data_IF_423834746909
#
_entry.id   IF_423834746909
#
_cell.length_a   1.000
_cell.length_b   1.000
_cell.length_c   1.000
_cell.angle_alpha   90.00
_cell.angle_beta   90.00
_cell.angle_gamma   90.00
#
_symmetry.space_group_name_H-M   'P 1'
#
loop_
_entity.id
_entity.type
_entity.pdbx_description
1 polymer ?
#
# COMPACT_ATOMS: atom_id res chain seq x y z
N UNK A 1 -3.61 15.14 -3.75
CA UNK A 1 -4.19 14.99 -5.43
C UNK A 1 -4.15 13.40 -5.63
N UNK A 2 -5.19 12.99 -5.81
CA UNK A 2 -5.16 11.67 -6.21
C UNK A 2 -4.67 10.92 -7.04
N UNK A 3 -3.52 9.51 -6.75
CA UNK A 3 -2.96 9.21 -7.73
C UNK A 3 -3.87 7.77 -7.89
N UNK A 4 -3.82 6.88 -8.86
CA UNK A 4 -4.02 5.80 -9.52
C UNK A 4 -3.06 4.92 -9.22
N UNK A 5 -3.17 3.78 -8.92
CA UNK A 5 -1.65 2.48 -9.49
C UNK A 5 -2.65 1.30 -9.53
N UNK A 6 -2.11 -0.25 -10.31
CA UNK A 6 -2.49 -1.03 -10.44
C UNK A 6 -1.61 -2.52 -9.76
N UNK A 7 -1.82 -2.64 -8.42
CA UNK A 7 -0.93 -3.75 -8.27
C UNK A 7 -1.68 -5.02 -8.28
N UNK A 8 -0.65 -5.86 -9.00
CA UNK A 8 -0.73 -7.53 -9.52
C UNK A 8 -0.30 -8.32 -8.07
N UNK A 9 -0.82 -8.95 -7.50
CA UNK A 9 -0.66 -9.94 -6.63
C UNK A 9 -1.09 -11.41 -7.06
N UNK A 10 -0.56 -12.05 -6.80
CA UNK A 10 -0.73 -13.64 -6.51
C UNK A 10 -0.62 -14.54 -5.18
N UNK A 11 -2.07 -15.08 -4.73
CA UNK A 11 -2.34 -15.69 -3.69
C UNK A 11 -2.67 -16.86 -3.81
N UNK A 12 -1.89 -18.31 -3.16
CA UNK A 12 -1.90 -19.24 -3.97
C UNK A 12 -2.30 -19.72 -5.14
N UNK A 13 -1.62 -19.41 -6.41
CA UNK A 13 -1.68 -19.26 -7.61
C UNK A 13 -3.29 -18.97 -8.30
N UNK A 14 -3.31 -18.00 -7.73
CA UNK A 14 -4.62 -16.96 -8.24
C UNK A 14 -3.76 -15.53 -8.23
N UNK A 15 -3.95 -15.25 -9.74
CA UNK A 15 -3.84 -13.93 -9.86
C UNK A 15 -4.74 -12.75 -9.55
N UNK A 16 -4.52 -12.15 -9.14
CA UNK A 16 -5.29 -10.73 -8.84
C UNK A 16 -4.71 -9.53 -9.31
N UNK A 17 -5.42 -8.40 -9.70
CA UNK A 17 -4.84 -7.36 -9.82
C UNK A 17 -6.13 -6.24 -9.16
N UNK A 18 -5.65 -5.51 -8.41
CA UNK A 18 -6.09 -4.46 -7.43
C UNK A 18 -5.94 -2.94 -7.62
N UNK A 19 -6.74 -2.37 -8.47
CA UNK A 19 -6.39 -0.90 -8.23
C UNK A 19 -6.44 -0.20 -7.11
N UNK A 20 -5.58 0.77 -6.65
CA UNK A 20 -5.51 1.74 -5.38
C UNK A 20 -5.42 3.10 -5.96
N UNK A 21 -6.45 3.75 -5.27
CA UNK A 21 -5.93 5.29 -5.53
C UNK A 21 -5.53 5.64 -4.21
N UNK A 22 -4.66 6.64 -4.18
CA UNK A 22 -3.74 7.13 -3.33
C UNK A 22 -3.73 8.56 -3.42
N UNK A 23 -3.24 9.07 -1.75
CA UNK A 23 -2.43 10.46 -1.81
C UNK A 23 -1.26 10.34 -0.68
N UNK A 24 -0.51 11.35 -1.09
CA UNK A 24 1.14 11.37 -0.04
C UNK A 24 0.81 13.05 0.85
N UNK A 25 0.62 12.92 1.81
CA UNK A 25 1.02 13.71 3.34
C UNK A 25 2.29 13.50 3.58
N UNK A 26 3.47 14.65 3.62
CA UNK A 26 4.66 14.65 4.29
C UNK A 26 4.45 15.40 5.80
N UNK A 27 4.73 14.99 6.71
CA UNK A 27 4.25 15.82 7.98
C UNK A 27 5.97 15.86 8.56
N UNK A 28 6.56 16.68 8.73
CA UNK A 28 7.76 16.60 9.36
C UNK A 28 8.82 15.92 8.51
N UNK A 29 9.13 14.75 9.97
CA UNK A 29 10.09 13.65 8.93
C UNK A 29 9.23 12.38 8.76
N UNK A 30 7.73 12.18 8.74
CA UNK A 30 6.85 10.91 8.75
C UNK A 30 6.20 11.02 6.89
N UNK A 31 6.57 10.38 6.20
CA UNK A 31 5.93 10.55 5.09
C UNK A 31 4.57 8.97 4.86
N UNK A 32 3.78 9.61 4.99
CA UNK A 32 2.33 8.52 5.09
C UNK A 32 1.53 8.62 3.72
N UNK A 33 1.36 7.75 3.06
CA UNK A 33 0.64 7.46 1.91
C UNK A 33 -1.02 6.55 2.04
N UNK A 34 -1.88 7.28 2.30
CA UNK A 34 -3.29 6.97 1.88
C UNK A 34 -3.39 6.15 1.07
N UNK A 35 -4.23 4.95 1.03
CA UNK A 35 -4.31 3.99 -0.01
C UNK A 35 -5.80 3.58 0.33
N UNK A 36 -6.84 3.61 -1.10
CA UNK A 36 -8.06 2.85 -0.64
C UNK A 36 -8.24 2.20 -2.17
N UNK A 37 -8.53 0.96 -2.03
CA UNK A 37 -9.21 0.27 -2.88
C UNK A 37 -10.41 0.59 -3.98
N UNK A 38 -9.82 0.84 -4.54
CA UNK A 38 -11.30 1.00 -5.64
C UNK A 38 -11.64 -0.17 -6.50
N UNK A 39 -13.17 0.43 -6.87
CA UNK A 39 -14.22 -0.52 -7.48
C UNK A 39 -15.14 -1.00 -5.81
N UNK A 40 -15.77 -2.15 -6.34
CA UNK A 40 -16.97 -2.47 -5.72
C UNK A 40 -16.84 -3.35 -4.61
N UNK A 41 -17.44 -4.17 -3.54
CA UNK A 41 -16.75 -4.75 -2.31
C UNK A 41 -16.72 -5.77 -2.58
N UNK A 42 -17.96 -6.53 -3.57
CA UNK A 42 -17.98 -7.62 -4.64
C UNK A 42 -16.77 -8.08 -5.16
N UNK A 43 -16.24 -6.85 -5.68
CA UNK A 43 -14.87 -6.85 -6.31
C UNK A 43 -13.37 -7.27 -6.16
N UNK A 44 -13.42 -7.02 -4.97
CA UNK A 44 -12.22 -6.88 -3.85
C UNK A 44 -11.80 -8.10 -2.92
N UNK A 45 -10.62 -8.73 -3.89
CA UNK A 45 -10.61 -10.39 -3.04
C UNK A 45 -10.89 -10.55 -1.82
N UNK A 46 -11.14 -11.68 -1.63
CA UNK A 46 -11.39 -12.29 -0.27
C UNK A 46 -9.93 -11.95 1.14
N UNK A 47 -9.19 -12.23 0.02
CA UNK A 47 -7.68 -11.97 1.15
C UNK A 47 -7.24 -10.62 1.57
N UNK A 48 -7.89 -9.80 0.56
CA UNK A 48 -7.47 -8.65 0.93
C UNK A 48 -8.50 -7.93 2.15
N UNK A 49 -9.41 -7.99 1.63
CA UNK A 49 -11.09 -7.69 2.80
C UNK A 49 -10.68 -6.65 2.93
N UNK A 50 -10.25 -5.23 2.85
CA UNK A 50 -9.64 -4.28 3.23
C UNK A 50 -10.27 -3.32 2.48
N UNK A 51 -10.35 -1.74 2.36
CA UNK A 51 -10.72 -0.62 1.66
C UNK A 51 -9.79 0.26 1.84
N UNK A 52 -9.44 0.61 2.81
CA UNK A 52 -8.59 1.68 3.12
C UNK A 52 -7.39 1.14 3.84
N UNK A 53 -6.01 1.68 3.49
CA UNK A 53 -4.96 1.71 4.44
C UNK A 53 -3.96 2.71 4.31
N UNK A 54 -2.81 2.35 5.45
CA UNK A 54 -1.94 3.33 5.70
C UNK A 54 -0.46 3.29 5.39
N UNK A 55 0.27 3.60 4.63
CA UNK A 55 1.73 3.24 4.85
C UNK A 55 2.65 4.24 5.25
N UNK A 56 2.96 3.91 5.66
CA UNK A 56 3.76 5.13 6.89
C UNK A 56 5.67 4.83 6.75
N UNK A 57 6.49 6.14 6.39
CA UNK A 57 8.04 5.90 6.13
C UNK A 57 8.29 6.76 7.42
N UNK A 58 9.53 6.73 7.71
CA UNK A 58 10.48 7.66 8.46
C UNK A 58 11.53 8.41 7.21
N UNK A 59 11.54 9.69 6.95
CA UNK A 59 12.30 9.89 6.12
C UNK A 59 13.60 10.34 7.22
N UNK A 60 14.73 9.95 6.45
CA UNK A 60 15.69 10.05 7.26
C UNK A 60 16.82 10.29 5.80
N UNK A 61 17.76 11.57 6.19
CA UNK A 61 18.88 11.91 4.54
C UNK A 61 18.50 11.79 3.54
N UNK A 62 16.83 11.64 2.92
CA UNK A 62 16.49 11.85 1.84
C UNK A 62 15.93 9.85 1.53
N UNK A 63 16.35 9.24 2.47
CA UNK A 63 15.67 7.72 2.12
C UNK A 63 14.78 7.15 3.21
N UNK A 64 13.60 6.50 2.77
CA UNK A 64 12.70 6.28 3.19
C UNK A 64 12.55 4.19 4.24
N UNK A 65 12.30 4.99 5.41
CA UNK A 65 12.57 3.55 6.08
C UNK A 65 10.64 3.43 6.72
N UNK A 66 10.34 1.96 5.99
CA UNK A 66 8.83 1.85 6.23
C UNK A 66 8.74 1.34 7.87
N UNK A 67 7.53 2.39 8.34
CA UNK A 67 7.10 1.87 9.72
C UNK A 67 5.92 1.41 9.70
N UNK A 68 6.63 -0.17 10.18
CA UNK A 68 5.34 -1.42 9.69
C UNK A 68 4.45 -0.94 10.82
N UNK A 69 3.51 -1.03 11.06
CA UNK A 69 1.90 -0.66 11.75
C UNK A 69 1.54 -1.68 12.00
N UNK A 70 1.04 -2.66 12.99
CA UNK A 70 0.31 -3.69 13.36
C UNK A 70 -1.22 -2.51 13.11
N UNK A 71 -1.36 -2.39 11.69
CA UNK A 71 -2.95 -2.64 11.53
C UNK A 71 -4.13 -3.51 11.64
N UNK A 72 -4.11 -3.52 12.90
CA UNK A 72 -5.47 -4.77 13.55
C UNK A 72 -6.49 -4.68 12.54
N UNK A 73 -6.88 -3.96 11.67
CA UNK A 73 -7.60 -4.50 10.38
C UNK A 73 -7.43 -5.05 9.36
N UNK A 74 -5.77 -5.42 9.32
CA UNK A 74 -5.15 -6.75 7.89
C UNK A 74 -5.21 -7.84 9.19
N UNK A 75 -5.96 -9.00 8.40
CA UNK A 75 -6.44 -10.18 9.24
C UNK A 75 -5.49 -11.53 8.41
N UNK A 76 -4.92 -11.09 7.62
CA UNK A 76 -4.42 -11.86 6.55
C UNK A 76 -3.02 -11.64 6.59
N UNK A 77 -1.91 -12.85 6.35
CA UNK A 77 -0.75 -12.67 5.82
C UNK A 77 -0.42 -11.99 4.17
N UNK A 78 -1.91 -12.69 3.58
CA UNK A 78 -1.57 -12.16 2.35
C UNK A 78 -1.95 -10.59 1.67
N UNK A 79 -2.66 -10.39 2.64
CA UNK A 79 -2.95 -8.66 2.74
C UNK A 79 -1.59 -8.21 2.91
N UNK A 80 -1.00 -8.30 4.19
CA UNK A 80 0.00 -7.56 4.69
C UNK A 80 1.28 -7.83 3.60
N UNK A 81 1.28 -8.99 2.78
CA UNK A 81 2.43 -8.92 1.46
C UNK A 81 2.10 -7.99 0.79
N UNK A 82 0.78 -7.85 0.06
CA UNK A 82 -0.02 -7.38 -0.80
C UNK A 82 0.10 -5.59 -0.41
N UNK A 83 0.29 -5.12 0.78
CA UNK A 83 0.40 -4.19 1.41
C UNK A 83 1.82 -3.57 1.34
N UNK A 84 2.57 -4.87 1.54
CA UNK A 84 4.23 -4.59 1.08
C UNK A 84 4.55 -4.31 -0.29
N UNK A 85 3.97 -4.99 -1.14
CA UNK A 85 4.21 -4.73 -2.44
C UNK A 85 3.95 -3.69 -3.40
N UNK A 86 2.64 -3.45 -2.31
CA UNK A 86 1.79 -1.85 -3.07
C UNK A 86 2.65 -0.50 -2.72
N UNK A 87 3.40 -0.61 -1.43
CA UNK A 87 4.18 0.34 -0.87
C UNK A 87 5.06 0.42 -1.88
N UNK A 88 6.28 -1.02 -2.12
CA UNK A 88 7.48 -0.70 -3.00
C UNK A 88 7.14 -0.66 -4.41
N UNK A 89 5.77 -0.90 -5.31
CA UNK A 89 5.43 -0.06 -6.31
C UNK A 89 4.91 1.06 -6.45
N UNK A 90 4.14 1.41 -5.17
CA UNK A 90 4.11 3.05 -5.13
C UNK A 90 5.38 4.00 -5.20
N UNK A 91 6.44 3.77 -4.21
CA UNK A 91 7.59 4.41 -4.12
C UNK A 91 8.76 3.89 -5.14
N UNK A 92 8.24 2.89 -5.73
CA UNK A 92 9.25 3.09 -7.56
C UNK A 92 8.76 4.09 -8.56
N UNK A 93 7.24 3.66 -8.50
CA UNK A 93 5.94 4.80 -9.23
C UNK A 93 6.68 6.19 -9.22
N UNK A 94 6.77 6.73 -7.85
CA UNK A 94 7.68 8.08 -7.74
C UNK A 94 8.72 8.44 -7.17
N UNK A 95 9.87 7.49 -7.72
CA UNK A 95 11.49 7.25 -7.51
C UNK A 95 11.87 7.51 -6.21
N UNK A 96 11.35 7.29 -4.94
CA UNK A 96 11.49 7.20 -3.85
C UNK A 96 12.40 6.30 -3.26
N UNK A 97 13.71 6.38 -2.88
CA UNK A 97 14.57 5.82 -2.78
C UNK A 97 14.34 4.70 -0.95
N UNK A 98 14.00 3.57 -1.18
CA UNK A 98 13.89 3.06 -0.08
C UNK A 98 15.25 2.31 0.74
N UNK A 99 15.30 2.09 2.01
CA UNK A 99 16.45 1.62 2.60
C UNK A 99 15.85 0.27 2.83
#
# INVERSE_FOLDING_TARGET
MNKLITVAFDVNKQASSVELMYDMITDENVHTIYCEVTGELSSIPNWLRLRKFELRSLITAGAYTPLFSDNGQVRSIAAEQFIDKAYTEIMQQEHYKLI
#
